data_IF_194954797453
#
_entry.id   IF_194954797453
#
_cell.length_a   1.000
_cell.length_b   1.000
_cell.length_c   1.000
_cell.angle_alpha   90.00
_cell.angle_beta   90.00
_cell.angle_gamma   90.00
#
_symmetry.space_group_name_H-M   'P 1'
#
loop_
_entity.id
_entity.type
_entity.pdbx_description
1 polymer ?
#
# COMPACT_ATOMS: atom_id res chain seq x y z
N UNK A 1 -15.08 26.22 4.87
CA UNK A 1 -15.41 24.77 3.86
C UNK A 1 -15.24 23.88 5.11
N UNK A 2 -16.15 22.56 4.59
CA UNK A 2 -16.52 21.83 5.63
C UNK A 2 -15.13 20.74 5.68
N UNK A 3 -14.59 19.95 6.64
CA UNK A 3 -13.86 19.07 7.13
C UNK A 3 -13.71 18.02 6.21
N UNK A 4 -12.60 17.43 5.22
CA UNK A 4 -12.62 16.24 4.61
C UNK A 4 -13.61 14.82 5.61
N UNK A 5 -13.37 15.09 6.84
CA UNK A 5 -14.43 14.38 8.04
C UNK A 5 -15.64 14.90 7.75
N UNK A 6 -16.13 15.71 7.91
CA UNK A 6 -17.79 16.52 7.32
C UNK A 6 -18.14 15.50 6.31
N UNK A 7 -17.71 15.67 5.47
CA UNK A 7 -17.66 14.90 4.25
C UNK A 7 -18.00 13.43 3.93
N UNK A 8 -17.06 12.76 4.98
CA UNK A 8 -17.37 11.69 4.88
C UNK A 8 -18.43 10.69 5.90
N UNK A 9 -18.57 11.97 6.82
CA UNK A 9 -19.90 11.57 7.95
C UNK A 9 -21.05 11.91 6.97
N UNK A 10 -21.24 12.50 6.15
CA UNK A 10 -22.47 13.23 5.21
C UNK A 10 -22.73 11.96 4.20
N UNK A 11 -21.47 11.77 3.71
CA UNK A 11 -21.48 10.61 2.97
C UNK A 11 -22.16 8.97 3.22
N UNK A 12 -21.32 8.50 4.39
CA UNK A 12 -22.29 7.89 4.88
C UNK A 12 -23.93 7.73 6.06
N UNK A 13 -23.70 8.64 6.37
CA UNK A 13 -25.79 8.86 6.72
C UNK A 13 -26.19 8.89 5.21
N UNK A 14 -25.94 9.25 3.93
CA UNK A 14 -26.89 9.23 2.72
C UNK A 14 -26.47 8.00 2.52
N UNK A 15 -25.43 7.17 2.29
CA UNK A 15 -25.17 6.10 1.42
C UNK A 15 -26.18 4.72 2.91
N UNK A 16 -26.72 5.07 4.25
CA UNK A 16 -27.25 4.65 4.86
C UNK A 16 -28.80 4.73 4.32
N UNK A 17 -29.04 5.92 4.26
CA UNK A 17 -30.67 6.66 4.09
C UNK A 17 -30.78 5.87 2.49
N UNK A 18 -30.24 6.02 1.61
CA UNK A 18 -30.02 5.20 0.27
C UNK A 18 -30.08 3.87 0.27
N UNK A 19 -29.64 3.01 1.30
CA UNK A 19 -29.82 1.42 1.40
C UNK A 19 -31.11 1.06 2.19
N UNK A 20 -31.60 1.86 2.77
CA UNK A 20 -32.98 1.73 3.70
C UNK A 20 -34.07 2.07 2.39
N UNK A 21 -33.52 3.32 1.83
CA UNK A 21 -34.53 2.97 1.18
C UNK A 21 -34.69 2.45 -0.23
N UNK A 22 -33.45 1.80 -0.24
CA UNK A 22 -34.00 0.45 -1.48
C UNK A 22 -34.42 -0.73 -1.16
N UNK A 23 -34.42 -1.06 0.40
CA UNK A 23 -34.73 -2.18 1.04
C UNK A 23 -35.74 -2.91 1.10
N UNK A 24 -36.71 -1.45 0.48
CA UNK A 24 -38.06 -1.45 0.93
C UNK A 24 -38.64 -1.64 2.55
N UNK A 25 -39.14 -0.43 3.04
CA UNK A 25 -39.70 -0.18 4.27
C UNK A 25 -40.55 -1.51 4.30
N UNK A 26 -40.02 -2.08 5.59
CA UNK A 26 -40.87 -3.32 6.08
C UNK A 26 -42.45 -2.68 6.50
N UNK A 27 -43.05 -3.60 5.70
CA UNK A 27 -45.21 -2.85 5.76
C UNK A 27 -45.20 -3.25 7.33
N UNK A 28 -46.10 -2.35 8.13
CA UNK A 28 -47.03 -2.02 8.75
C UNK A 28 -47.37 -3.03 9.96
N UNK A 29 -47.06 -3.65 10.74
CA UNK A 29 -48.10 -4.44 11.88
C UNK A 29 -48.69 -3.45 12.50
N UNK A 30 -50.09 -3.93 12.60
CA UNK A 30 -50.26 -3.10 12.75
C UNK A 30 -50.67 -3.21 14.66
N UNK A 31 -50.34 -2.04 15.52
CA UNK A 31 -50.36 -1.75 16.84
C UNK A 31 -49.13 -2.26 17.37
N UNK A 32 -48.10 -1.46 18.34
CA UNK A 32 -47.10 -1.13 18.57
C UNK A 32 -45.89 -0.02 18.54
N UNK A 33 -45.55 0.47 19.32
CA UNK A 33 -44.29 1.70 19.61
C UNK A 33 -42.53 1.15 18.61
N UNK A 34 -42.12 1.82 17.82
CA UNK A 34 -41.29 1.40 16.27
C UNK A 34 -40.31 1.55 17.33
N UNK A 35 -40.03 1.02 18.71
CA UNK A 35 -38.84 1.73 19.34
C UNK A 35 -38.21 0.26 20.17
N UNK A 36 -39.23 -0.87 20.24
CA UNK A 36 -38.70 -1.85 21.27
C UNK A 36 -38.32 -2.99 20.29
N UNK A 37 -38.35 -3.63 19.36
CA UNK A 37 -38.06 -4.32 17.64
C UNK A 37 -37.22 -4.32 17.48
N UNK A 38 -36.40 -3.02 17.48
CA UNK A 38 -35.13 -2.79 16.72
C UNK A 38 -34.25 -3.08 18.10
N UNK A 39 -33.41 -4.02 17.82
CA UNK A 39 -32.19 -4.63 18.70
C UNK A 39 -30.90 -3.50 17.88
N UNK A 40 -31.42 -2.27 18.24
CA UNK A 40 -30.32 -1.50 18.22
C UNK A 40 -28.88 -1.45 18.63
N UNK A 41 -28.34 -2.60 19.83
CA UNK A 41 -27.13 -3.20 19.84
C UNK A 41 -26.61 -4.13 19.21
N UNK A 42 -27.85 -4.71 18.37
CA UNK A 42 -27.05 -5.19 17.43
C UNK A 42 -26.89 -4.61 16.35
N UNK A 43 -27.41 -3.50 15.83
CA UNK A 43 -27.52 -2.60 14.92
C UNK A 43 -26.07 -1.94 14.66
N UNK A 44 -25.86 -1.02 15.84
CA UNK A 44 -24.20 -0.79 16.37
C UNK A 44 -23.14 -1.66 16.44
N UNK A 45 -23.41 -3.04 16.86
CA UNK A 45 -22.38 -4.26 16.99
C UNK A 45 -21.40 -3.99 15.42
N UNK A 46 -22.81 -4.12 14.43
CA UNK A 46 -23.17 -4.58 13.16
C UNK A 46 -22.46 -3.16 12.05
N UNK A 47 -22.64 -2.40 12.44
CA UNK A 47 -21.90 -0.47 11.99
C UNK A 47 -20.26 -0.80 12.59
N UNK A 48 -20.50 -0.89 13.78
CA UNK A 48 -18.50 -0.71 14.22
C UNK A 48 -18.11 -2.17 13.49
N UNK A 49 -18.52 -3.23 12.85
CA UNK A 49 -17.70 -4.16 12.65
C UNK A 49 -17.45 -3.76 10.99
N UNK A 50 -18.31 -3.12 10.47
CA UNK A 50 -18.21 -2.62 8.92
C UNK A 50 -17.23 -1.40 9.09
N UNK A 51 -17.11 -0.49 10.05
CA UNK A 51 -16.50 0.67 10.03
C UNK A 51 -14.84 -0.15 10.52
N UNK A 52 -14.76 -1.08 11.04
CA UNK A 52 -13.57 -1.79 11.49
C UNK A 52 -12.86 -2.81 10.58
N UNK A 53 -13.77 -3.25 9.13
CA UNK A 53 -13.20 -3.79 8.63
C UNK A 53 -12.83 -2.96 7.34
N UNK A 54 -13.96 -1.54 7.34
CA UNK A 54 -13.38 -0.53 6.07
C UNK A 54 -11.86 -0.19 6.77
N UNK A 55 -11.48 0.22 8.12
CA UNK A 55 -10.55 0.75 8.80
C UNK A 55 -9.33 -0.37 8.40
N UNK A 56 -9.68 -1.09 8.48
CA UNK A 56 -8.65 -2.42 8.69
C UNK A 56 -8.30 -2.44 6.74
N UNK A 57 -9.38 -2.46 5.79
CA UNK A 57 -8.68 -2.16 4.37
C UNK A 57 -7.91 -0.92 4.06
N UNK A 58 -8.50 0.20 4.77
CA UNK A 58 -7.98 1.64 4.51
C UNK A 58 -6.47 1.47 5.26
N UNK A 59 -5.98 0.53 5.91
CA UNK A 59 -4.74 0.55 6.24
C UNK A 59 -3.40 0.37 5.47
N UNK A 60 -2.49 1.25 5.48
CA UNK A 60 -2.15 0.90 3.99
C UNK A 60 -1.23 -0.91 4.84
N UNK A 61 -1.24 -1.51 3.70
CA UNK A 61 -0.79 -3.26 4.02
C UNK A 61 0.98 -2.81 3.86
N UNK A 62 1.48 -3.57 4.65
CA UNK A 62 3.05 -3.25 4.71
C UNK A 62 3.28 -4.53 3.90
N UNK A 63 4.20 -4.29 2.91
CA UNK A 63 4.97 -5.17 2.19
C UNK A 63 5.18 -6.29 3.21
N UNK A 64 5.16 -7.51 2.98
CA UNK A 64 5.13 -9.37 3.40
C UNK A 64 5.09 -9.81 2.78
N UNK A 65 6.12 -10.82 3.80
CA UNK A 65 6.59 -12.26 2.73
C UNK A 65 6.13 -12.93 3.29
N UNK A 66 5.24 -14.25 2.84
CA UNK A 66 4.76 -15.49 3.14
C UNK A 66 5.43 -16.80 2.62
N UNK A 67 5.50 -17.64 3.38
CA UNK A 67 5.95 -18.77 3.16
C UNK A 67 4.82 -19.87 4.08
N UNK A 68 4.90 -20.78 3.01
CA UNK A 68 4.92 -22.53 3.24
C UNK A 68 5.28 -23.73 2.00
N UNK A 69 5.26 -24.54 3.26
CA UNK A 69 5.86 -26.00 2.88
C UNK A 69 4.99 -27.17 2.04
N UNK A 70 5.36 -27.36 1.19
CA UNK A 70 4.07 -28.69 0.50
C UNK A 70 5.57 -29.62 0.39
N UNK A 71 5.54 -30.64 1.55
CA UNK A 71 6.45 -31.96 1.00
C UNK A 71 5.45 -33.55 1.06
N UNK A 72 6.03 -34.02 0.31
CA UNK A 72 5.92 -35.06 -0.34
C UNK A 72 6.52 -36.08 -0.10
N UNK A 73 5.72 -37.22 0.64
CA UNK A 73 7.25 -38.68 0.95
C UNK A 73 6.22 -39.79 -0.05
N UNK A 74 7.34 -39.54 -1.36
CA UNK A 74 7.12 -40.27 -2.83
C UNK A 74 8.08 -41.41 -2.49
N UNK A 75 7.20 -42.70 -2.72
CA UNK A 75 7.96 -44.48 -3.20
C UNK A 75 7.90 -44.32 -4.51
N UNK A 76 9.16 -45.62 -4.83
CA UNK A 76 9.57 -45.77 -5.41
C UNK A 76 8.84 -46.10 -7.20
N UNK A 77 7.80 -46.18 -7.04
CA UNK A 77 6.53 -46.41 -8.34
C UNK A 77 6.53 -44.61 -8.49
N UNK A 78 6.70 -43.92 -7.61
CA UNK A 78 5.60 -42.53 -8.01
C UNK A 78 4.74 -42.58 -7.23
N UNK A 79 4.55 -43.35 -6.31
CA UNK A 79 3.33 -43.42 -5.20
C UNK A 79 3.70 -42.11 -4.22
N UNK A 80 2.88 -41.17 -4.52
CA UNK A 80 2.68 -40.38 -2.65
C UNK A 80 2.40 -41.60 -1.35
N UNK A 81 3.12 -40.96 -0.67
CA UNK A 81 2.91 -42.17 0.61
C UNK A 81 2.22 -41.22 1.93
N UNK A 82 3.05 -39.90 1.68
CA UNK A 82 2.48 -38.80 2.71
C UNK A 82 2.65 -37.69 2.12
N UNK A 83 1.84 -36.68 2.27
CA UNK A 83 1.85 -35.62 2.30
C UNK A 83 1.40 -34.39 3.42
N UNK A 84 2.21 -33.69 3.86
CA UNK A 84 1.94 -32.76 4.86
C UNK A 84 2.44 -30.73 4.28
N UNK A 85 1.27 -30.05 4.66
CA UNK A 85 1.33 -28.75 4.22
C UNK A 85 1.51 -27.88 5.49
N UNK A 86 2.20 -27.16 5.59
CA UNK A 86 2.36 -26.16 6.61
C UNK A 86 3.15 -24.77 6.58
N UNK A 87 2.23 -23.67 7.12
CA UNK A 87 2.78 -22.24 7.00
C UNK A 87 4.26 -22.29 7.90
N UNK A 88 5.24 -21.15 7.36
CA UNK A 88 6.11 -21.48 8.23
C UNK A 88 6.86 -19.86 8.56
N UNK A 89 7.39 -19.43 9.61
CA UNK A 89 8.28 -18.37 9.74
C UNK A 89 9.66 -18.22 8.69
N UNK A 90 9.14 -17.07 8.06
CA UNK A 90 10.80 -16.76 7.37
C UNK A 90 11.39 -15.82 8.64
N UNK A 91 12.71 -16.07 8.46
CA UNK A 91 13.63 -15.82 9.82
C UNK A 91 14.13 -14.72 9.25
N UNK A 92 14.78 -14.07 10.66
CA UNK A 92 15.40 -12.60 10.28
C UNK A 92 16.40 -12.62 9.16
N UNK A 93 17.33 -13.52 8.99
CA UNK A 93 18.32 -13.50 7.90
C UNK A 93 17.69 -13.75 6.71
N UNK A 94 16.81 -14.38 6.30
CA UNK A 94 15.67 -14.66 5.02
C UNK A 94 15.17 -12.67 4.64
N UNK A 95 14.71 -12.28 5.39
CA UNK A 95 14.44 -10.90 5.66
C UNK A 95 15.33 -9.80 4.82
N UNK A 96 16.46 -10.10 5.71
CA UNK A 96 17.45 -9.28 5.28
C UNK A 96 18.41 -9.46 3.85
N UNK A 97 18.52 -10.71 3.44
CA UNK A 97 18.52 -11.13 1.98
C UNK A 97 17.67 -10.83 1.03
N UNK A 98 16.45 -11.23 1.63
CA UNK A 98 15.23 -10.74 0.79
C UNK A 98 15.62 -9.40 0.15
N UNK A 99 15.61 -8.24 1.02
CA UNK A 99 16.05 -6.89 1.52
C UNK A 99 17.14 -6.47 0.31
N UNK A 100 18.04 -6.93 0.33
CA UNK A 100 19.41 -6.40 0.31
C UNK A 100 19.37 -7.09 -1.51
N UNK A 101 19.10 -7.97 -1.62
CA UNK A 101 18.82 -8.07 -3.08
C UNK A 101 17.86 -7.92 -4.21
N UNK A 102 16.82 -6.49 -3.03
CA UNK A 102 16.54 -5.64 -3.72
C UNK A 102 16.77 -4.20 -3.91
N UNK A 103 17.50 -3.30 -2.94
CA UNK A 103 18.14 -2.42 -2.73
C UNK A 103 19.40 -1.64 -2.25
N UNK A 104 20.11 -3.11 -2.22
CA UNK A 104 21.37 -2.88 -1.69
C UNK A 104 22.78 -2.95 -2.85
N UNK A 105 23.45 -1.66 -3.27
CA UNK A 105 23.98 -1.80 -4.36
C UNK A 105 25.43 -2.49 -4.73
N UNK A 106 25.51 -3.28 -3.68
CA UNK A 106 26.63 -4.28 -3.17
C UNK A 106 26.67 -5.37 -3.97
N UNK A 107 25.45 -5.67 -4.56
CA UNK A 107 25.11 -7.14 -5.67
C UNK A 107 25.23 -6.43 -6.79
N UNK A 108 25.47 -7.07 -7.50
CA UNK A 108 25.37 -7.41 -9.36
C UNK A 108 24.67 -7.45 -10.41
N UNK A 109 23.21 -7.82 -9.85
CA UNK A 109 21.70 -7.40 -10.40
C UNK A 109 20.66 -6.16 -10.39
N UNK A 110 20.20 -5.65 -11.28
CA UNK A 110 19.23 -4.76 -11.34
C UNK A 110 18.49 -4.24 -9.94
N UNK A 111 18.98 -3.00 -9.08
CA UNK A 111 18.06 -3.30 -8.40
C UNK A 111 16.97 -1.68 -8.08
N UNK A 112 16.42 -1.46 -7.42
CA UNK A 112 15.50 -0.60 -7.65
C UNK A 112 16.33 0.75 -6.50
N UNK A 113 17.09 1.25 -7.51
CA UNK A 113 18.49 2.09 -6.81
C UNK A 113 18.15 3.35 -7.38
N UNK A 114 17.15 3.89 -7.99
CA UNK A 114 16.91 4.99 -8.64
C UNK A 114 15.49 6.09 -8.19
N UNK A 115 15.61 6.79 -7.65
CA UNK A 115 14.27 7.84 -7.43
C UNK A 115 13.56 8.56 -8.51
N UNK A 116 12.54 9.09 -9.03
CA UNK A 116 12.01 9.84 -9.80
C UNK A 116 10.96 10.53 -9.22
N UNK A 117 11.16 11.97 -9.55
CA UNK A 117 10.03 12.97 -9.05
C UNK A 117 9.20 13.02 -10.38
N UNK A 118 8.32 13.67 -10.49
CA UNK A 118 7.10 14.05 -11.48
C UNK A 118 6.23 15.07 -10.81
N UNK A 119 5.10 15.37 -12.12
CA UNK A 119 4.21 16.07 -12.26
C UNK A 119 2.64 15.64 -12.82
N UNK A 120 2.37 14.42 -12.70
CA UNK A 120 1.83 13.72 -13.62
C UNK A 120 0.51 13.60 -11.67
N UNK A 121 -0.82 13.65 -12.21
CA UNK A 121 -1.36 14.01 -10.91
C UNK A 121 -2.33 12.67 -10.99
N UNK A 122 -2.52 11.81 -11.66
CA UNK A 122 -3.20 10.47 -11.97
C UNK A 122 -3.06 9.59 -10.90
N UNK A 123 -4.31 9.33 -10.09
CA UNK A 123 -3.84 8.40 -8.89
C UNK A 123 -3.31 7.34 -8.69
N UNK A 124 -2.60 6.92 -8.48
CA UNK A 124 -1.34 6.17 -8.39
C UNK A 124 -2.50 4.04 -8.57
N UNK A 125 -2.14 3.43 -9.45
CA UNK A 125 -2.86 2.44 -9.66
C UNK A 125 -1.49 1.14 -9.50
N UNK A 126 -2.12 0.29 -9.53
CA UNK A 126 -1.15 -1.46 -9.10
C UNK A 126 -0.51 -1.69 -10.04
N UNK A 127 -0.62 -1.19 -11.64
CA UNK A 127 -0.39 -1.64 -13.25
C UNK A 127 0.17 -0.62 -13.64
N UNK A 128 0.54 0.62 -12.63
CA UNK A 128 1.74 1.84 -13.55
C UNK A 128 3.08 1.26 -13.57
N UNK A 129 3.61 1.38 -14.61
CA UNK A 129 4.60 1.46 -15.08
C UNK A 129 5.82 2.36 -15.46
N UNK A 130 5.41 3.54 -14.94
CA UNK A 130 6.27 4.49 -14.52
C UNK A 130 5.18 6.32 -13.99
N UNK A 131 6.11 6.81 -14.00
CA UNK A 131 5.21 8.40 -13.26
C UNK A 131 4.51 8.32 -14.24
N UNK A 132 3.30 9.75 -14.57
CA UNK A 132 2.69 10.43 -15.55
C UNK A 132 3.49 11.09 -16.50
N UNK A 133 3.92 11.90 -15.51
CA UNK A 133 5.08 13.56 -15.96
C UNK A 133 6.29 12.94 -15.28
N UNK A 134 7.40 12.16 -15.80
CA UNK A 134 8.62 12.56 -14.93
C UNK A 134 9.25 13.99 -15.25
N UNK A 135 9.75 14.59 -14.64
CA UNK A 135 10.21 15.71 -13.77
C UNK A 135 11.95 15.55 -14.21
N UNK A 136 12.27 14.57 -13.12
CA UNK A 136 13.94 13.85 -13.27
C UNK A 136 13.87 12.78 -12.44
N UNK A 137 15.07 11.90 -12.42
CA UNK A 137 15.55 10.83 -11.79
C UNK A 137 16.62 10.77 -11.49
N UNK A 138 17.02 10.37 -10.62
CA UNK A 138 18.98 9.93 -10.31
C UNK A 138 19.05 8.95 -9.50
N UNK A 139 20.02 8.37 -9.21
CA UNK A 139 20.45 7.56 -8.28
C UNK A 139 20.24 7.55 -6.91
N UNK A 140 19.92 6.38 -5.92
CA UNK A 140 19.53 6.78 -4.84
C UNK A 140 21.08 6.30 -3.72
N UNK A 141 21.14 6.91 -2.34
CA UNK A 141 21.79 6.57 -1.93
C UNK A 141 21.34 5.24 -0.81
N UNK A 142 21.86 3.72 -0.54
CA UNK A 142 21.04 3.26 0.58
C UNK A 142 22.10 3.14 1.41
N UNK A 143 20.91 3.10 3.01
CA UNK A 143 20.96 3.20 3.95
C UNK A 143 20.48 1.87 5.07
N UNK A 144 21.39 0.68 5.04
CA UNK A 144 20.92 -0.14 5.47
C UNK A 144 20.21 0.14 7.47
N UNK A 145 18.90 -0.55 7.51
CA UNK A 145 18.28 -0.42 8.97
C UNK A 145 18.39 -1.51 9.19
N UNK A 146 17.55 -1.91 10.94
CA UNK A 146 16.96 -3.50 11.23
C UNK A 146 16.70 -4.31 10.16
N UNK A 147 16.37 -5.42 10.64
CA UNK A 147 15.94 -6.31 10.25
C UNK A 147 14.75 -6.52 9.37
N UNK A 148 14.88 -6.84 7.65
CA UNK A 148 14.02 -6.72 6.76
C UNK A 148 13.99 -4.72 6.71
N UNK A 149 14.22 -4.04 6.92
CA UNK A 149 14.14 -2.39 7.05
C UNK A 149 15.23 -2.13 6.42
N UNK A 150 15.72 -0.95 4.77
CA UNK A 150 16.28 0.09 4.75
C UNK A 150 15.40 0.98 4.15
N UNK A 151 16.54 2.12 4.27
CA UNK A 151 16.18 3.58 3.28
C UNK A 151 16.80 3.95 2.43
N UNK A 152 16.15 4.12 1.13
CA UNK A 152 16.51 4.58 0.18
C UNK A 152 16.68 6.59 0.02
N UNK A 153 16.96 7.07 -0.03
CA UNK A 153 16.92 8.62 -0.50
C UNK A 153 17.93 9.25 -1.73
N UNK A 154 17.26 10.61 -1.72
CA UNK A 154 18.70 11.11 -3.00
C UNK A 154 17.78 12.62 -3.03
N UNK A 155 18.12 13.44 -3.02
CA UNK A 155 18.64 15.22 -2.77
C UNK A 155 18.71 15.47 -4.28
N UNK A 156 17.58 16.27 -5.00
CA UNK A 156 17.09 16.62 -6.25
C UNK A 156 17.74 18.14 -6.01
N UNK A 157 19.11 18.75 -6.33
CA UNK A 157 19.47 19.74 -5.83
C UNK A 157 18.40 21.14 -6.96
N UNK A 158 19.48 22.34 -6.53
CA UNK A 158 18.54 23.63 -7.08
C UNK A 158 18.60 23.06 -8.81
N UNK A 159 17.92 23.70 -9.49
CA UNK A 159 17.64 23.21 -11.40
C UNK A 159 16.95 22.33 -11.46
N UNK A 160 16.91 21.23 -10.46
CA UNK A 160 17.06 19.83 -11.34
C UNK A 160 15.35 19.46 -11.01
N UNK A 161 14.57 19.25 -11.67
CA UNK A 161 13.14 18.45 -11.69
C UNK A 161 12.29 19.86 -11.01
N UNK A 162 11.83 21.09 -11.02
CA UNK A 162 11.25 22.16 -11.24
C UNK A 162 10.19 22.08 -11.39
N UNK A 163 8.70 22.36 -10.85
CA UNK A 163 7.66 22.74 -11.11
C UNK A 163 7.17 22.68 -9.67
N UNK A 164 5.72 21.97 -10.55
CA UNK A 164 4.54 21.26 -9.68
C UNK A 164 5.10 19.62 -8.91
N UNK A 165 5.48 19.43 -8.39
CA UNK A 165 6.04 18.33 -8.69
C UNK A 165 4.80 17.31 -7.70
N UNK A 166 4.55 16.25 -8.05
CA UNK A 166 3.13 16.19 -7.49
C UNK A 166 2.90 14.38 -7.03
N UNK A 167 4.23 13.80 -7.96
CA UNK A 167 4.83 12.43 -7.66
C UNK A 167 5.67 11.65 -7.71
N UNK A 168 6.25 10.99 -6.79
CA UNK A 168 7.34 10.16 -6.69
C UNK A 168 7.48 8.76 -7.29
N UNK A 169 8.22 7.93 -7.76
CA UNK A 169 8.64 6.80 -7.56
C UNK A 169 9.78 6.01 -7.39
N UNK A 170 10.21 4.81 -7.49
CA UNK A 170 11.56 3.99 -7.28
C UNK A 170 11.37 3.14 -8.19
N UNK A 171 12.83 2.84 -9.10
CA UNK A 171 12.66 2.37 -10.20
C UNK A 171 13.97 1.47 -10.70
N UNK A 172 14.28 0.63 -11.05
CA UNK A 172 15.32 -0.44 -11.32
C UNK A 172 16.33 0.44 -12.23
N UNK A 173 15.83 1.13 -13.02
CA UNK A 173 16.74 2.10 -14.27
C UNK A 173 16.57 3.46 -13.92
N UNK A 174 18.02 3.82 -14.75
CA UNK A 174 18.08 5.38 -15.15
C UNK A 174 17.47 6.24 -15.86
N UNK A 175 16.68 5.30 -17.11
CA UNK A 175 15.66 5.93 -17.89
C UNK A 175 14.45 5.22 -18.23
N UNK A 176 14.71 3.53 -18.26
CA UNK A 176 13.36 2.65 -18.81
C UNK A 176 13.39 1.56 -18.33
N UNK A 177 12.81 1.77 -17.29
CA UNK A 177 13.01 -0.06 -15.85
C UNK A 177 11.73 0.12 -14.98
N UNK A 178 11.67 -0.93 -14.75
CA UNK A 178 10.97 -1.46 -14.24
C UNK A 178 10.13 -0.40 -12.50
N UNK A 179 8.84 -0.30 -11.87
CA UNK A 179 8.65 0.65 -11.51
C UNK A 179 8.30 -0.37 -10.00
N UNK A 180 8.74 0.10 -9.11
CA UNK A 180 8.62 -0.85 -7.82
C UNK A 180 7.24 0.04 -6.94
N UNK A 181 7.45 1.17 -6.79
CA UNK A 181 6.76 1.62 -5.95
C UNK A 181 6.21 2.99 -6.55
N UNK A 182 5.10 3.73 -6.60
CA UNK A 182 4.33 5.52 -6.80
C UNK A 182 3.42 5.78 -5.75
N UNK A 183 4.18 7.21 -5.72
CA UNK A 183 2.99 7.79 -5.06
C UNK A 183 2.31 9.20 -5.70
N UNK A 184 1.47 8.74 -5.85
CA UNK A 184 0.90 10.92 -6.11
C UNK A 184 0.24 11.33 -5.08
N UNK A 185 0.17 13.13 -4.80
CA UNK A 185 0.41 13.37 -3.32
C UNK A 185 0.05 15.33 -3.95
N UNK A 186 -0.66 15.78 -2.92
CA UNK A 186 -0.80 17.16 -3.29
C UNK A 186 0.41 18.21 -3.86
N UNK A 187 0.63 19.09 -4.38
CA UNK A 187 1.76 19.47 -5.27
C UNK A 187 2.77 20.14 -4.41
N UNK A 188 3.82 19.68 -4.63
CA UNK A 188 4.84 20.61 -3.88
C UNK A 188 5.72 21.58 -4.97
N UNK A 189 5.85 22.56 -4.55
CA UNK A 189 6.18 23.79 -5.75
C UNK A 189 7.33 24.16 -5.63
N UNK A 190 8.39 23.56 -6.31
CA UNK A 190 10.23 23.38 -6.45
C UNK A 190 10.40 24.55 -7.19
N UNK A 191 10.90 25.30 -7.32
CA UNK A 191 11.82 26.85 -8.23
C UNK A 191 12.80 25.76 -8.19
N UNK A 192 14.01 26.93 -8.99
CA UNK A 192 15.41 26.83 -9.65
C UNK A 192 16.24 27.07 -8.62
N UNK A 193 16.22 27.57 -7.28
CA UNK A 193 17.02 27.93 -6.33
C UNK A 193 16.25 27.28 -5.09
N UNK A 194 15.51 26.31 -5.40
CA UNK A 194 15.19 24.82 -4.30
C UNK A 194 15.85 23.61 -4.37
N UNK A 195 16.14 22.89 -2.89
CA UNK A 195 15.78 21.62 -2.90
C UNK A 195 14.92 20.58 -2.75
N UNK A 196 15.12 19.47 -3.48
CA UNK A 196 13.64 18.79 -2.49
C UNK A 196 14.14 17.41 -2.41
N UNK A 197 14.21 17.03 -1.23
CA UNK A 197 14.41 15.50 -0.64
C UNK A 197 13.75 14.39 -0.93
N UNK A 198 13.74 13.47 -1.02
CA UNK A 198 12.84 12.24 -1.73
C UNK A 198 13.97 11.03 -0.60
N UNK A 199 12.93 10.64 0.30
CA UNK A 199 13.50 9.26 0.72
C UNK A 199 12.10 8.17 1.02
N UNK A 200 12.38 7.13 1.01
CA UNK A 200 11.99 5.99 0.61
C UNK A 200 12.32 4.88 2.25
N UNK A 201 11.38 5.05 3.14
CA UNK A 201 11.70 3.53 3.81
C UNK A 201 11.05 2.22 3.73
N UNK A 202 11.92 1.34 3.40
CA UNK A 202 11.15 0.19 2.89
C UNK A 202 11.40 -0.72 4.18
N UNK A 203 10.08 -2.07 4.22
CA UNK A 203 9.80 -2.65 5.51
C UNK A 203 9.43 -3.69 5.17
N UNK A 204 10.33 -4.78 5.43
CA UNK A 204 9.93 -6.47 4.62
C UNK A 204 9.31 -7.15 6.14
N UNK A 205 8.50 -7.60 6.54
CA UNK A 205 7.59 -8.44 7.93
C UNK A 205 7.69 -9.86 7.22
N UNK A 206 7.41 -10.54 8.24
CA UNK A 206 7.15 -11.88 7.60
C UNK A 206 5.40 -11.83 8.31
N UNK A 207 4.76 -12.68 7.34
CA UNK A 207 3.45 -12.71 7.88
C UNK A 207 2.20 -14.02 7.74
#
# INVERSE_FOLDING_TARGET
MPSPLGWILAALVAALLFILLRRGAPARPAGGPLLDAMDWGAFAREARRVADAASVRARERPMALRAYWDLQLVGPGGEVRDRRRFKNLIVNTGLDQAKDRLFNPATTAPLFGYVAIGTGAVPETAVDLGLGTEAARDAVAYTPGGTGVCTVDHTFPAGVGTGAITEVGLFDDPAAGNMFNRKTFPAINKTAGDALKASCTLTLVAA
#
